data_IF_187404064103
#
_entry.id   IF_187404064103
#
_cell.length_a   1.000
_cell.length_b   1.000
_cell.length_c   1.000
_cell.angle_alpha   90.00
_cell.angle_beta   90.00
_cell.angle_gamma   90.00
#
_symmetry.space_group_name_H-M   'P 1'
#
loop_
_entity.id
_entity.type
_entity.pdbx_description
1 polymer ?
#
# COMPACT_ATOMS: atom_id res chain seq x y z
N UNK A 1 37.20 34.24 36.94
CA UNK A 1 37.00 33.17 37.94
C UNK A 1 36.38 32.30 37.08
N UNK A 2 36.99 31.08 36.25
CA UNK A 2 36.28 30.27 34.90
C UNK A 2 35.81 28.98 36.10
N UNK A 3 36.63 28.54 37.44
CA UNK A 3 35.78 27.46 38.13
C UNK A 3 34.27 27.81 38.20
N UNK A 4 34.00 29.04 38.85
CA UNK A 4 32.73 28.98 39.16
C UNK A 4 31.77 29.02 38.33
N UNK A 5 32.08 29.72 37.64
CA UNK A 5 31.21 30.01 36.17
C UNK A 5 30.55 28.05 35.75
N UNK A 6 31.51 27.76 35.45
CA UNK A 6 31.68 26.02 34.89
C UNK A 6 30.58 25.37 35.88
N UNK A 7 30.97 25.25 37.27
CA UNK A 7 30.33 25.02 38.26
C UNK A 7 28.69 25.07 37.98
N UNK A 8 28.54 26.39 37.99
CA UNK A 8 26.60 27.10 38.32
C UNK A 8 26.45 26.16 36.53
N UNK A 9 26.88 26.12 35.57
CA UNK A 9 26.71 25.65 34.23
C UNK A 9 26.69 24.32 34.08
N UNK A 10 26.78 23.75 34.83
CA UNK A 10 27.37 22.07 34.55
C UNK A 10 25.63 21.79 36.11
N UNK A 11 25.64 22.59 37.11
CA UNK A 11 24.91 22.29 38.12
C UNK A 11 23.54 22.93 37.68
N UNK A 12 23.11 23.74 36.69
CA UNK A 12 22.10 23.89 35.84
C UNK A 12 21.58 23.28 34.74
N UNK A 13 22.54 22.80 34.29
CA UNK A 13 22.34 21.51 32.73
C UNK A 13 22.22 20.02 33.43
N UNK A 14 22.31 20.22 34.75
CA UNK A 14 21.78 18.71 35.41
C UNK A 14 20.62 18.81 36.35
N UNK A 15 20.27 20.15 36.40
CA UNK A 15 19.08 20.73 37.18
C UNK A 15 18.01 20.65 36.24
N UNK A 16 18.37 21.04 35.12
CA UNK A 16 17.30 20.83 34.03
C UNK A 16 16.58 19.72 33.49
N UNK A 17 17.66 18.97 33.66
CA UNK A 17 17.67 17.09 33.21
C UNK A 17 16.26 16.28 33.69
N UNK A 18 16.85 16.54 35.36
CA UNK A 18 15.47 16.16 36.27
C UNK A 18 14.36 16.13 36.03
N UNK A 19 13.91 17.15 35.45
CA UNK A 19 12.02 17.63 34.66
C UNK A 19 12.00 16.18 33.98
N UNK A 20 12.67 15.37 33.52
CA UNK A 20 12.30 14.66 32.21
C UNK A 20 12.55 13.20 32.34
N UNK A 21 12.47 12.91 33.35
CA UNK A 21 13.00 11.72 34.51
C UNK A 21 11.94 11.08 34.86
N UNK A 22 10.65 10.40 34.90
CA UNK A 22 9.36 9.90 35.55
C UNK A 22 9.42 9.00 36.77
N UNK A 23 10.74 8.54 36.81
CA UNK A 23 11.14 7.16 38.27
C UNK A 23 11.93 7.97 39.02
N UNK A 24 10.93 7.93 40.19
CA UNK A 24 11.17 9.42 41.33
C UNK A 24 12.00 8.27 42.59
N UNK A 25 12.56 7.60 42.36
CA UNK A 25 13.67 6.82 43.45
C UNK A 25 15.09 6.20 42.86
N UNK A 26 15.34 6.18 41.86
CA UNK A 26 16.57 6.00 41.49
C UNK A 26 17.87 6.82 42.33
N UNK A 27 18.74 6.86 42.64
CA UNK A 27 19.98 8.36 42.74
C UNK A 27 20.77 8.07 41.28
N UNK A 28 21.02 9.64 40.94
CA UNK A 28 21.59 9.54 39.49
C UNK A 28 22.98 8.74 39.01
N UNK A 29 23.80 8.67 40.43
CA UNK A 29 24.58 8.04 40.34
C UNK A 29 24.57 6.88 40.45
N UNK A 30 23.43 5.99 40.67
CA UNK A 30 23.23 4.55 39.87
C UNK A 30 23.19 4.48 38.70
N UNK A 31 22.14 5.21 38.17
CA UNK A 31 22.03 5.10 36.55
C UNK A 31 23.51 5.84 35.97
N UNK A 32 23.88 6.60 36.25
CA UNK A 32 25.09 7.23 35.12
C UNK A 32 26.10 6.52 35.38
N UNK A 33 26.28 4.92 36.60
CA UNK A 33 27.52 4.25 36.88
C UNK A 33 27.02 2.77 36.28
N UNK A 34 25.49 2.24 36.34
CA UNK A 34 25.19 1.43 35.53
C UNK A 34 25.09 1.60 33.86
N UNK A 35 25.02 2.73 33.37
CA UNK A 35 25.20 3.25 32.01
C UNK A 35 26.63 3.17 31.45
N UNK A 36 27.41 3.82 32.45
CA UNK A 36 28.88 3.74 31.46
C UNK A 36 29.55 2.34 32.02
N UNK A 37 29.49 1.66 33.38
CA UNK A 37 29.43 0.64 33.30
C UNK A 37 28.81 -1.08 32.61
N UNK A 38 27.85 -0.36 32.13
CA UNK A 38 26.64 -0.96 31.19
C UNK A 38 26.98 -1.54 29.73
N UNK A 39 27.92 -0.95 29.56
CA UNK A 39 28.42 -1.09 28.02
C UNK A 39 29.56 -1.34 27.97
N UNK A 40 29.66 -3.17 27.49
CA UNK A 40 30.98 -4.05 27.17
C UNK A 40 31.94 -3.61 26.73
N UNK A 41 31.73 -3.04 25.20
CA UNK A 41 32.29 -2.67 24.70
C UNK A 41 33.35 -1.14 25.32
N UNK A 42 32.74 -0.42 25.78
CA UNK A 42 33.21 0.87 26.44
C UNK A 42 34.13 0.47 27.58
N UNK A 43 33.99 -0.74 28.04
CA UNK A 43 34.73 -1.22 28.84
C UNK A 43 36.41 -1.71 28.61
N UNK A 44 35.85 -2.25 27.89
CA UNK A 44 37.20 -2.90 26.51
C UNK A 44 38.28 -1.76 26.34
N UNK A 45 37.53 -0.83 25.55
CA UNK A 45 38.01 0.60 25.01
C UNK A 45 38.95 1.12 26.21
N UNK A 46 38.15 1.39 27.45
CA UNK A 46 39.29 1.87 28.97
C UNK A 46 39.97 0.61 28.85
N UNK A 47 40.33 -0.68 29.03
CA UNK A 47 40.94 -1.66 29.73
C UNK A 47 42.26 -1.45 28.56
N UNK A 48 41.85 -1.06 27.32
CA UNK A 48 43.36 -0.93 26.63
C UNK A 48 43.75 -0.06 26.36
N UNK A 49 43.28 1.11 26.46
CA UNK A 49 43.64 2.21 26.63
C UNK A 49 44.78 2.82 28.57
N UNK A 50 44.38 2.28 29.29
CA UNK A 50 45.02 2.21 30.45
C UNK A 50 45.76 1.36 30.28
N UNK A 51 46.01 0.10 30.35
CA UNK A 51 46.91 -0.83 29.39
C UNK A 51 48.18 -0.42 28.76
N UNK A 52 47.67 0.73 27.89
CA UNK A 52 48.96 1.90 27.09
C UNK A 52 49.35 2.73 27.70
N UNK A 53 49.06 2.87 28.43
CA UNK A 53 49.47 4.37 29.23
C UNK A 53 50.69 3.20 30.74
N UNK A 54 50.63 2.36 30.95
CA UNK A 54 51.38 1.26 31.49
C UNK A 54 52.85 1.75 30.98
N UNK A 55 53.45 1.78 29.65
CA UNK A 55 53.91 1.56 28.53
C UNK A 55 54.84 2.80 28.64
N UNK A 56 54.26 3.89 29.09
CA UNK A 56 54.77 5.33 29.30
C UNK A 56 55.89 5.22 30.47
N UNK A 57 57.33 5.86 30.11
CA UNK A 57 58.15 5.84 31.20
C UNK A 57 58.01 6.88 31.96
N UNK A 58 58.07 7.37 32.90
CA UNK A 58 57.71 7.84 34.38
C UNK A 58 56.48 7.96 35.42
N UNK A 59 55.70 6.86 34.35
CA UNK A 59 54.30 6.82 35.09
C UNK A 59 54.30 4.96 36.06
N UNK A 60 54.22 4.78 37.37
CA UNK A 60 54.12 3.95 37.84
C UNK A 60 52.80 2.66 36.95
N UNK A 61 53.50 1.92 36.33
CA UNK A 61 53.21 1.18 35.52
C UNK A 61 52.21 -0.02 36.30
N UNK A 62 52.60 -0.55 37.06
CA UNK A 62 51.72 -2.02 38.36
C UNK A 62 50.49 -1.16 37.91
N UNK A 63 50.33 -0.18 38.85
CA UNK A 63 48.70 0.30 39.17
C UNK A 63 47.82 0.29 37.88
N UNK A 64 48.14 0.72 36.51
CA UNK A 64 47.70 1.08 35.22
C UNK A 64 47.56 -0.39 34.78
N UNK A 65 48.05 -1.85 34.90
CA UNK A 65 48.02 -3.26 34.53
C UNK A 65 47.08 -3.56 35.33
N UNK A 66 46.95 -3.56 36.75
CA UNK A 66 45.79 -4.03 37.84
C UNK A 66 44.83 -3.54 37.20
N UNK A 67 44.20 -2.08 37.03
CA UNK A 67 43.61 -1.62 36.61
C UNK A 67 42.63 -2.19 35.30
N UNK A 68 43.81 -2.08 34.45
CA UNK A 68 43.20 -2.52 32.88
C UNK A 68 42.87 -3.96 32.99
N UNK A 69 43.39 -4.68 33.89
CA UNK A 69 43.30 -5.96 33.72
C UNK A 69 41.94 -6.21 34.90
N UNK A 70 41.66 -5.77 35.48
CA UNK A 70 39.73 -5.61 36.22
C UNK A 70 39.20 -5.12 35.50
N UNK A 71 38.97 -4.27 34.23
CA UNK A 71 38.06 -3.48 33.39
C UNK A 71 37.74 -4.21 32.51
N UNK A 72 39.20 -5.34 32.08
CA UNK A 72 39.12 -6.11 31.13
C UNK A 72 38.26 -7.43 31.32
N UNK A 73 38.09 -8.33 32.59
CA UNK A 73 37.60 -9.28 33.33
C UNK A 73 36.40 -9.07 33.45
N UNK A 74 35.88 -7.57 34.06
CA UNK A 74 34.73 -7.07 33.92
C UNK A 74 33.51 -6.94 32.31
N UNK A 75 34.62 -6.73 31.84
CA UNK A 75 34.03 -6.52 30.24
C UNK A 75 33.64 -7.58 29.82
N UNK A 76 34.07 -8.52 29.86
CA UNK A 76 34.19 -10.79 29.90
C UNK A 76 33.10 -10.64 30.51
N UNK A 77 33.02 -10.46 31.19
CA UNK A 77 31.92 -11.05 32.46
C UNK A 77 30.58 -10.51 31.98
N UNK A 78 30.49 -9.46 31.98
CA UNK A 78 29.56 -8.48 31.67
C UNK A 78 28.79 -8.90 30.25
N UNK A 79 29.86 -9.42 29.32
CA UNK A 79 29.86 -9.77 27.70
C UNK A 79 29.31 -11.13 27.73
N UNK A 80 29.40 -11.48 28.74
CA UNK A 80 29.05 -12.89 28.72
C UNK A 80 27.79 -13.29 29.31
N UNK A 81 26.72 -12.13 30.39
CA UNK A 81 25.51 -12.00 30.58
C UNK A 81 25.12 -11.55 29.92
N UNK A 82 25.06 -10.29 29.22
CA UNK A 82 24.35 -10.14 28.21
C UNK A 82 23.90 -10.75 26.72
N UNK A 83 25.13 -11.83 26.42
CA UNK A 83 25.23 -12.70 25.57
C UNK A 83 24.28 -14.23 26.08
N UNK A 84 24.16 -14.23 27.27
CA UNK A 84 23.28 -15.63 28.09
C UNK A 84 21.86 -14.81 28.08
N UNK A 85 21.31 -13.39 28.16
CA UNK A 85 20.23 -12.81 28.33
C UNK A 85 19.29 -12.64 26.66
N UNK A 86 20.88 -12.56 25.62
CA UNK A 86 20.13 -12.96 24.18
C UNK A 86 19.72 -13.90 23.97
N UNK A 87 20.67 -14.96 24.36
CA UNK A 87 20.58 -16.68 23.98
C UNK A 87 19.44 -17.01 24.57
N UNK A 88 19.08 -16.55 25.83
CA UNK A 88 17.81 -16.65 26.84
C UNK A 88 16.63 -15.91 25.97
N UNK A 89 16.41 -15.00 25.62
CA UNK A 89 15.39 -14.08 25.02
C UNK A 89 15.14 -14.80 23.49
N UNK A 90 16.07 -15.52 23.17
CA UNK A 90 16.25 -15.98 21.64
C UNK A 90 15.44 -17.62 21.88
N UNK A 91 15.87 -18.15 22.90
CA UNK A 91 15.56 -19.23 23.41
C UNK A 91 13.70 -19.46 24.29
N UNK A 92 13.19 -18.58 24.38
CA UNK A 92 12.05 -17.93 24.73
C UNK A 92 10.60 -18.64 23.43
N UNK A 93 9.89 -19.29 23.30
CA UNK A 93 9.47 -18.96 22.56
C UNK A 93 8.78 -17.67 22.55
N UNK A 94 7.95 -17.61 21.36
CA UNK A 94 7.41 -16.16 21.18
C UNK A 94 5.82 -15.67 21.91
N UNK A 95 5.44 -17.45 22.88
CA UNK A 95 4.21 -17.99 23.51
C UNK A 95 4.54 -16.74 24.93
N UNK A 96 5.11 -16.31 25.23
CA UNK A 96 5.68 -16.33 26.97
C UNK A 96 5.25 -14.62 27.14
N UNK A 97 5.81 -14.10 26.38
CA UNK A 97 4.97 -12.22 26.16
C UNK A 97 3.80 -11.98 26.05
N UNK A 98 2.70 -12.65 26.14
CA UNK A 98 1.39 -12.63 26.15
C UNK A 98 1.05 -13.10 27.18
N UNK A 99 1.70 -13.72 28.54
CA UNK A 99 1.17 -13.77 29.66
C UNK A 99 1.06 -12.72 30.56
N UNK A 100 0.41 -11.47 29.95
CA UNK A 100 -0.20 -9.98 30.87
C UNK A 100 -1.26 -10.50 30.75
N UNK A 101 -2.04 -10.32 32.11
CA UNK A 101 -3.26 -10.40 32.57
C UNK A 101 -4.58 -9.87 32.11
N UNK A 102 -5.21 -10.75 31.73
CA UNK A 102 -6.97 -10.23 31.18
C UNK A 102 -7.50 -10.74 30.31
N UNK A 103 -7.83 -11.89 29.97
CA UNK A 103 -9.04 -12.36 29.32
C UNK A 103 -8.94 -12.64 27.86
N UNK A 104 -9.81 -13.24 26.52
CA UNK A 104 -9.28 -12.65 25.87
C UNK A 104 -8.93 -11.52 25.09
N UNK A 105 -7.92 -10.51 25.00
CA UNK A 105 -7.61 -9.44 24.62
C UNK A 105 -8.83 -8.71 23.53
N UNK A 106 -9.93 -8.16 23.63
CA UNK A 106 -10.13 -8.10 22.05
C UNK A 106 -9.59 -7.06 21.90
N UNK A 107 -9.33 -7.58 20.43
CA UNK A 107 -8.69 -7.14 19.51
C UNK A 107 -9.83 -6.61 18.23
N UNK A 108 -10.45 -5.93 17.91
CA UNK A 108 -11.07 -5.51 17.32
C UNK A 108 -10.53 -5.13 15.56
N UNK A 109 -10.02 -6.01 15.27
CA UNK A 109 -10.40 -5.75 13.66
C UNK A 109 -11.10 -6.03 12.83
N UNK A 110 -10.88 -4.79 11.93
CA UNK A 110 -12.21 -4.48 11.20
C UNK A 110 -11.98 -5.71 9.99
N UNK A 111 -13.46 -6.57 9.88
CA UNK A 111 -13.18 -7.19 8.60
C UNK A 111 -13.09 -6.33 7.42
N UNK A 112 -12.26 -6.55 6.69
CA UNK A 112 -12.10 -5.91 5.69
C UNK A 112 -12.96 -6.14 4.18
N UNK A 113 -13.83 -6.85 4.31
CA UNK A 113 -14.91 -7.10 3.61
C UNK A 113 -16.21 -8.15 4.08
N UNK A 114 -17.27 -8.22 3.56
CA UNK A 114 -18.27 -9.27 4.07
C UNK A 114 -19.20 -9.37 3.39
N UNK A 115 -20.04 -10.33 3.06
CA UNK A 115 -21.16 -11.26 2.81
C UNK A 115 -22.45 -11.21 3.74
N UNK A 116 -23.32 -10.39 3.76
CA UNK A 116 -24.51 -10.58 4.52
C UNK A 116 -25.72 -11.03 3.95
N UNK A 117 -26.18 -12.34 4.30
CA UNK A 117 -27.16 -12.99 3.34
C UNK A 117 -28.62 -13.08 4.32
N UNK A 118 -29.47 -13.01 3.66
CA UNK A 118 -31.01 -13.48 4.07
C UNK A 118 -30.61 -15.00 4.30
N UNK A 119 -31.68 -15.18 6.00
CA UNK A 119 -31.56 -16.76 6.28
C UNK A 119 -31.86 -18.12 5.35
N UNK A 120 -32.70 -17.66 4.20
CA UNK A 120 -33.26 -18.40 3.47
C UNK A 120 -32.25 -18.82 2.62
N UNK A 121 -31.33 -18.31 2.18
CA UNK A 121 -29.73 -18.72 1.43
C UNK A 121 -28.87 -19.68 2.41
N UNK A 122 -29.10 -19.32 3.64
CA UNK A 122 -28.15 -20.58 4.37
C UNK A 122 -27.91 -21.84 3.91
N UNK A 123 -29.12 -22.40 3.26
CA UNK A 123 -29.05 -23.82 3.25
C UNK A 123 -27.99 -24.55 2.08
N UNK A 124 -27.42 -22.93 0.98
CA UNK A 124 -26.82 -22.66 -0.06
C UNK A 124 -25.44 -22.51 0.34
N UNK A 125 -24.92 -22.44 1.73
CA UNK A 125 -23.50 -22.17 2.22
C UNK A 125 -22.63 -22.78 1.35
N UNK A 126 -22.88 -24.20 1.56
CA UNK A 126 -21.72 -25.36 1.01
C UNK A 126 -21.84 -26.00 0.18
N UNK A 127 -20.76 -26.31 -0.57
CA UNK A 127 -20.84 -26.97 -1.85
C UNK A 127 -22.14 -28.45 -1.89
N UNK A 128 -22.64 -28.40 -3.11
CA UNK A 128 -23.21 -29.61 -3.24
C UNK A 128 -22.54 -30.72 -4.04
N UNK A 129 -22.13 -31.75 -3.57
CA UNK A 129 -20.96 -32.62 -3.93
C UNK A 129 -21.77 -33.77 -3.76
N UNK A 130 -21.73 -34.51 -5.00
CA UNK A 130 -22.49 -36.24 -4.99
C UNK A 130 -21.00 -36.98 -5.35
N UNK A 131 -20.52 -37.80 -4.24
CA UNK A 131 -19.60 -38.83 -4.67
C UNK A 131 -18.22 -37.60 -5.18
N UNK A 132 -17.63 -37.58 -6.41
CA UNK A 132 -16.71 -36.95 -7.01
C UNK A 132 -17.41 -35.73 -7.66
N UNK A 133 -18.54 -35.56 -7.70
CA UNK A 133 -18.78 -34.43 -8.78
C UNK A 133 -19.60 -33.43 -8.14
N UNK A 134 -19.18 -32.16 -8.36
CA UNK A 134 -19.57 -31.08 -7.78
C UNK A 134 -21.36 -30.70 -8.93
N UNK A 135 -22.24 -30.65 -7.99
CA UNK A 135 -23.28 -30.67 -8.61
C UNK A 135 -23.79 -28.71 -8.31
N UNK A 136 -23.29 -28.76 -7.83
CA UNK A 136 -24.17 -26.96 -7.29
C UNK A 136 -22.49 -26.39 -6.21
N UNK A 137 -22.19 -25.17 -6.60
CA UNK A 137 -21.28 -24.27 -5.87
C UNK A 137 -21.92 -23.53 -5.25
N UNK A 138 -21.17 -23.82 -3.64
CA UNK A 138 -22.03 -23.15 -2.24
C UNK A 138 -21.61 -21.51 -2.63
N UNK A 139 -21.98 -20.70 -1.46
CA UNK A 139 -21.88 -19.86 -1.25
C UNK A 139 -20.20 -19.34 -0.92
N UNK A 140 -19.59 -19.72 0.24
CA UNK A 140 -18.10 -20.00 0.55
C UNK A 140 -17.87 -20.59 -0.73
N UNK A 141 -17.68 -21.07 -1.86
CA UNK A 141 -16.54 -21.31 -2.63
C UNK A 141 -17.08 -20.29 -3.67
N UNK A 142 -17.90 -19.48 -3.35
CA UNK A 142 -18.53 -18.28 -4.41
C UNK A 142 -16.97 -16.66 -3.44
N UNK A 143 -17.20 -16.90 -2.64
CA UNK A 143 -16.51 -16.06 -1.74
C UNK A 143 -15.03 -16.19 -2.50
N UNK A 144 -14.31 -17.63 -2.35
CA UNK A 144 -13.04 -18.28 -2.70
C UNK A 144 -12.92 -17.77 -4.32
N UNK A 145 -13.93 -17.76 -4.98
CA UNK A 145 -13.75 -17.34 -6.59
C UNK A 145 -13.83 -15.76 -6.48
N UNK A 146 -14.63 -14.97 -5.76
CA UNK A 146 -14.01 -13.46 -6.12
C UNK A 146 -12.71 -13.07 -5.78
N UNK A 147 -12.08 -13.78 -5.11
CA UNK A 147 -10.75 -13.22 -4.32
C UNK A 147 -10.05 -14.00 -6.27
N UNK A 148 -10.28 -14.84 -6.58
CA UNK A 148 -9.13 -15.64 -7.31
C UNK A 148 -9.59 -14.82 -8.90
N UNK A 149 -10.92 -14.51 -9.30
CA UNK A 149 -11.78 -13.02 -9.39
C UNK A 149 -10.65 -12.03 -9.87
N UNK A 150 -10.42 -10.97 -8.79
CA UNK A 150 -9.67 -10.00 -8.47
C UNK A 150 -8.54 -10.11 -8.65
N UNK A 151 -7.87 -11.08 -7.94
CA UNK A 151 -6.58 -11.63 -8.29
C UNK A 151 -6.30 -11.90 -10.18
N UNK A 152 -6.92 -12.08 -10.40
CA UNK A 152 -6.49 -12.49 -12.22
C UNK A 152 -6.64 -11.30 -13.14
N UNK A 153 -7.59 -10.36 -12.65
CA UNK A 153 -8.17 -9.53 -13.51
C UNK A 153 -7.28 -8.41 -12.87
N UNK A 154 -6.58 -7.85 -11.61
CA UNK A 154 -6.29 -6.27 -11.28
C UNK A 154 -4.67 -7.10 -10.30
N UNK A 155 -4.44 -7.97 -9.85
CA UNK A 155 -3.23 -8.72 -9.22
C UNK A 155 -3.23 -8.43 -7.20
N UNK A 156 -4.63 -8.30 -7.15
CA UNK A 156 -5.02 -7.48 -5.65
C UNK A 156 -5.32 -9.24 -4.65
N UNK A 157 -4.68 -9.13 -4.00
CA UNK A 157 -4.45 -10.03 -2.95
C UNK A 157 -5.58 -9.90 -1.99
N UNK A 158 -6.42 -10.46 -2.53
CA UNK A 158 -7.82 -10.51 -1.39
C UNK A 158 -8.22 -10.91 -0.53
N UNK A 159 -8.17 -10.29 0.86
CA UNK A 159 -8.34 -11.74 2.01
C UNK A 159 -9.83 -12.50 1.96
N UNK A 160 -10.07 -13.22 2.75
CA UNK A 160 -11.25 -14.22 2.70
C UNK A 160 -12.33 -13.32 2.99
N UNK A 161 -13.50 -13.94 2.15
CA UNK A 161 -14.95 -13.26 2.67
C UNK A 161 -15.32 -13.82 3.77
N UNK A 162 -15.51 -12.58 4.87
CA UNK A 162 -16.40 -13.04 5.59
C UNK A 162 -17.87 -13.11 5.69
N UNK A 163 -18.75 -14.28 5.70
CA UNK A 163 -20.11 -14.39 5.62
C UNK A 163 -21.14 -14.68 6.63
N UNK A 164 -21.70 -14.06 6.49
CA UNK A 164 -22.57 -13.99 7.95
C UNK A 164 -24.24 -14.31 7.11
N UNK A 165 -25.00 -14.59 8.01
CA UNK A 165 -26.79 -14.17 7.96
C UNK A 165 -27.63 -14.00 8.96
N UNK A 166 -28.67 -13.11 8.18
CA UNK A 166 -29.39 -12.05 9.24
C UNK A 166 -30.73 -12.69 8.61
N UNK A 167 -31.45 -12.60 10.17
CA UNK A 167 -33.17 -12.34 9.88
C UNK A 167 -34.00 -11.00 9.53
N UNK A 168 -32.95 -10.03 9.59
CA UNK A 168 -33.06 -8.80 9.63
C UNK A 168 -33.88 -8.49 8.32
N UNK A 169 -32.70 -9.14 7.00
CA UNK A 169 -33.08 -9.30 5.68
C UNK A 169 -34.18 -9.66 5.21
N UNK A 170 -34.68 -8.95 3.89
CA UNK A 170 -36.04 -9.68 3.48
C UNK A 170 -35.51 -10.55 2.62
N UNK A 171 -35.94 -11.84 2.76
CA UNK A 171 -35.77 -13.39 1.04
C UNK A 171 -34.92 -12.68 0.26
N UNK A 172 -34.05 -13.76 -0.05
CA UNK A 172 -32.65 -13.40 -0.88
C UNK A 172 -31.99 -11.84 -1.38
N UNK A 173 -32.26 -10.95 -0.26
CA UNK A 173 -31.49 -10.01 -0.34
C UNK A 173 -30.24 -10.61 0.41
N UNK A 174 -28.88 -9.65 -0.34
CA UNK A 174 -27.58 -9.77 0.13
C UNK A 174 -26.77 -8.43 0.28
N UNK A 175 -26.51 -8.08 1.35
CA UNK A 175 -25.45 -7.04 1.68
C UNK A 175 -24.17 -7.21 1.59
N UNK A 176 -22.98 -6.71 0.72
CA UNK A 176 -21.84 -6.41 0.26
C UNK A 176 -21.37 -5.30 1.05
N UNK A 177 -20.42 -5.77 1.99
CA UNK A 177 -19.85 -4.86 3.09
C UNK A 177 -18.44 -4.54 3.43
N UNK A 178 -17.75 -3.49 2.89
CA UNK A 178 -16.09 -3.20 2.79
C UNK A 178 -15.50 -1.99 4.09
N UNK A 179 -15.05 -2.69 4.53
CA UNK A 179 -14.71 -2.51 6.39
C UNK A 179 -15.68 -2.19 7.08
N UNK A 180 -16.56 -2.87 7.17
CA UNK A 180 -17.12 -2.88 8.16
C UNK A 180 -19.08 -2.18 7.34
N UNK A 181 -18.67 -1.27 6.51
CA UNK A 181 -19.89 -0.39 6.00
C UNK A 181 -20.44 -0.98 4.44
N UNK A 182 -21.61 -1.14 4.60
CA UNK A 182 -22.68 -1.54 3.37
C UNK A 182 -21.93 -0.53 2.30
N UNK A 183 -21.74 -1.17 1.44
CA UNK A 183 -21.43 -0.80 -0.16
C UNK A 183 -22.40 -1.29 -1.28
N UNK A 184 -22.89 -1.98 -1.10
CA UNK A 184 -24.02 -2.76 -1.84
C UNK A 184 -25.15 -3.41 -1.51
N UNK A 185 -26.03 -3.48 -1.60
CA UNK A 185 -27.55 -3.89 -1.49
C UNK A 185 -28.68 -4.55 -2.61
N UNK A 186 -28.79 -5.54 -2.86
CA UNK A 186 -29.49 -6.56 -4.04
C UNK A 186 -30.35 -7.67 -3.11
N UNK A 187 -31.22 -7.52 -4.59
CA UNK A 187 -32.09 -8.50 -4.21
C UNK A 187 -31.78 -9.81 -5.22
N UNK A 188 -31.55 -11.19 -5.11
CA UNK A 188 -31.12 -12.32 -5.77
C UNK A 188 -32.58 -12.19 -6.95
N UNK A 189 -32.61 -11.97 -7.89
CA UNK A 189 -34.03 -12.40 -8.95
C UNK A 189 -34.66 -13.87 -8.64
N UNK A 190 -36.41 -13.30 -8.54
CA UNK A 190 -36.81 -14.78 -7.90
C UNK A 190 -36.90 -15.91 -8.92
N UNK A 191 -36.35 -15.81 -10.45
CA UNK A 191 -36.48 -16.59 -11.23
C UNK A 191 -34.84 -17.43 -10.96
N UNK A 192 -34.26 -16.66 -10.17
CA UNK A 192 -32.93 -17.64 -9.97
C UNK A 192 -32.21 -18.49 -9.74
N UNK A 193 -31.98 -19.98 -10.45
CA UNK A 193 -32.10 -20.89 -9.94
C UNK A 193 -30.68 -21.49 -8.63
N UNK A 194 -31.08 -22.09 -7.89
CA UNK A 194 -29.76 -22.07 -6.99
C UNK A 194 -28.76 -22.12 -7.38
N UNK A 195 -28.52 -23.00 -8.48
CA UNK A 195 -27.37 -23.44 -8.73
C UNK A 195 -26.63 -22.07 -9.39
N UNK A 196 -27.42 -20.93 -9.84
CA UNK A 196 -26.89 -20.03 -10.26
C UNK A 196 -26.36 -18.98 -9.12
N UNK A 197 -27.11 -19.03 -8.21
CA UNK A 197 -26.53 -18.05 -6.71
C UNK A 197 -25.73 -18.01 -6.85
N UNK A 198 -24.56 -18.60 -6.63
CA UNK A 198 -22.95 -18.84 -6.11
C UNK A 198 -22.63 -18.00 -7.12
N UNK A 199 -22.60 -18.07 -8.84
CA UNK A 199 -22.08 -17.68 -9.70
C UNK A 199 -22.80 -15.86 -9.57
N UNK A 200 -24.04 -15.80 -9.50
CA UNK A 200 -24.72 -14.48 -9.24
C UNK A 200 -23.65 -13.53 -8.26
N UNK A 201 -23.49 -14.05 -7.09
CA UNK A 201 -23.06 -13.26 -6.01
C UNK A 201 -21.52 -12.77 -6.31
N UNK A 202 -20.58 -14.04 -7.20
CA UNK A 202 -18.98 -13.87 -8.05
C UNK A 202 -19.20 -12.48 -8.57
N UNK A 203 -20.29 -12.62 -9.54
CA UNK A 203 -20.44 -11.40 -10.72
C UNK A 203 -20.62 -9.88 -9.70
N UNK A 204 -21.48 -10.16 -8.97
CA UNK A 204 -22.03 -9.16 -8.00
C UNK A 204 -20.82 -8.44 -6.95
N UNK A 205 -19.74 -9.30 -6.54
CA UNK A 205 -19.06 -8.93 -5.51
C UNK A 205 -18.14 -8.46 -6.16
N UNK A 206 -17.72 -9.37 -7.46
CA UNK A 206 -16.41 -8.96 -8.49
C UNK A 206 -16.79 -7.43 -8.76
N UNK A 207 -17.76 -6.99 -9.13
CA UNK A 207 -18.62 -5.83 -9.37
C UNK A 207 -17.71 -4.71 -8.46
N UNK A 208 -18.45 -4.94 -7.21
CA UNK A 208 -18.51 -3.87 -6.45
C UNK A 208 -16.83 -3.57 -5.72
N UNK A 209 -16.15 -4.93 -5.78
CA UNK A 209 -14.91 -4.98 -5.11
C UNK A 209 -13.60 -4.50 -5.99
N UNK A 210 -14.00 -4.83 -7.56
CA UNK A 210 -13.00 -4.01 -8.18
C UNK A 210 -13.12 -2.15 -8.15
N UNK A 211 -14.05 -1.68 -8.46
CA UNK A 211 -14.10 0.10 -7.85
C UNK A 211 -13.04 0.09 -6.36
N UNK A 212 -13.05 -0.73 -5.77
CA UNK A 212 -12.64 -0.31 -4.55
C UNK A 212 -10.83 -1.33 -4.30
N UNK A 213 -10.78 -1.62 -5.32
CA UNK A 213 -9.79 -2.45 -5.30
C UNK A 213 -8.46 -2.28 -4.57
N UNK A 214 -8.32 -0.91 -4.20
CA UNK A 214 -7.18 -0.13 -3.96
C UNK A 214 -6.98 0.21 -2.17
N UNK A 215 -8.01 -0.14 -1.74
CA UNK A 215 -8.87 -0.25 -0.45
C UNK A 215 -7.82 -1.41 0.34
N UNK A 216 -7.68 -2.64 -0.65
CA UNK A 216 -7.34 -3.95 0.12
C UNK A 216 -6.01 -4.08 -0.05
N UNK A 217 -5.21 -2.82 -0.73
CA UNK A 217 -4.01 -2.83 -1.39
C UNK A 217 -3.19 -1.85 0.01
N UNK A 218 -2.47 -2.57 0.94
CA UNK A 218 -1.76 -1.75 1.90
C UNK A 218 0.01 -2.54 1.41
N UNK A 219 0.94 -1.72 2.78
CA UNK A 219 2.10 -2.09 2.75
C UNK A 219 2.22 -3.71 2.84
N UNK A 220 1.13 -4.41 3.68
CA UNK A 220 1.43 -5.64 4.02
C UNK A 220 1.33 -6.75 3.10
N UNK A 221 0.10 -6.22 1.76
CA UNK A 221 -0.14 -7.35 0.84
C UNK A 221 1.35 -6.91 -0.04
N UNK A 222 2.07 -5.73 -0.46
CA UNK A 222 2.71 -5.17 -1.50
C UNK A 222 3.98 -6.40 -0.46
N UNK A 223 4.04 -6.17 0.53
CA UNK A 223 5.25 -6.80 0.69
C UNK A 223 5.14 -8.75 0.69
N UNK A 224 3.73 -8.76 0.74
CA UNK A 224 3.37 -10.24 0.42
C UNK A 224 3.80 -10.82 -0.63
N UNK A 225 3.25 -9.58 -2.06
CA UNK A 225 3.39 -9.81 -3.14
C UNK A 225 4.93 -9.89 -3.81
N UNK A 226 6.03 -8.59 -3.22
CA UNK A 226 6.97 -8.94 -3.29
C UNK A 226 7.80 -9.91 -2.83
N UNK A 227 7.45 -10.63 -1.56
CA UNK A 227 8.19 -12.10 -1.10
C UNK A 227 7.99 -13.03 -2.44
N UNK A 228 6.50 -12.93 -2.91
CA UNK A 228 6.15 -13.80 -3.53
C UNK A 228 7.24 -13.83 -4.58
N UNK A 229 7.26 -13.05 -5.52
CA UNK A 229 7.79 -12.18 -6.73
C UNK A 229 9.48 -12.72 -6.31
N UNK A 230 10.05 -12.24 -5.27
CA UNK A 230 11.44 -12.52 -5.04
C UNK A 230 11.96 -14.23 -4.88
N UNK A 231 10.97 -15.01 -5.07
CA UNK A 231 11.14 -16.39 -5.10
C UNK A 231 11.35 -17.02 -6.22
N UNK A 232 11.12 -16.00 -7.64
CA UNK A 232 11.17 -16.03 -9.10
C UNK A 232 12.08 -14.87 -9.63
N UNK A 233 12.34 -14.18 -9.29
CA UNK A 233 12.57 -12.67 -9.84
C UNK A 233 13.55 -12.26 -8.67
N UNK A 234 14.42 -12.84 -7.98
CA UNK A 234 14.92 -12.05 -6.22
C UNK A 234 16.24 -10.83 -7.23
N UNK A 235 16.85 -10.81 -7.92
CA UNK A 235 17.52 -9.47 -9.35
C UNK A 235 16.69 -8.04 -9.57
N UNK A 236 15.20 -8.57 -9.38
CA UNK A 236 14.86 -7.49 -10.01
C UNK A 236 13.89 -6.82 -8.65
N UNK A 237 13.73 -7.63 -7.63
CA UNK A 237 13.06 -6.97 -6.46
C UNK A 237 14.18 -6.54 -5.26
N UNK A 238 15.41 -6.99 -5.55
CA UNK A 238 16.99 -6.44 -4.61
C UNK A 238 16.97 -5.21 -5.34
N UNK A 239 17.29 -4.93 -6.82
CA UNK A 239 17.73 -4.22 -6.93
C UNK A 239 16.37 -2.74 -7.00
N UNK A 240 15.24 -2.86 -6.86
CA UNK A 240 14.57 -1.71 -6.95
C UNK A 240 13.83 -1.27 -5.18
N UNK A 241 13.88 -2.42 -4.55
CA UNK A 241 13.21 -2.44 -3.23
C UNK A 241 14.03 -2.91 -2.15
N UNK A 242 14.61 -2.19 -1.16
CA UNK A 242 13.95 -0.96 -0.94
C UNK A 242 14.40 0.31 -1.58
N UNK A 243 15.59 0.27 -1.85
CA UNK A 243 16.25 1.59 -3.36
C UNK A 243 16.48 0.93 -4.74
N UNK A 244 15.93 2.13 -5.78
CA UNK A 244 15.46 3.17 -5.26
C UNK A 244 13.97 3.25 -4.99
N UNK A 245 12.82 2.61 -4.80
CA UNK A 245 11.98 2.38 -4.14
C UNK A 245 11.58 2.16 -3.05
N UNK A 246 11.06 2.82 -1.96
CA UNK A 246 10.92 2.75 -0.67
C UNK A 246 9.51 1.75 -1.05
N UNK A 247 9.14 0.91 -0.12
CA UNK A 247 8.22 -0.07 0.21
C UNK A 247 6.65 0.86 0.18
N UNK A 248 6.57 1.94 0.95
CA UNK A 248 5.49 2.88 1.19
C UNK A 248 5.58 3.51 -0.40
N UNK A 249 6.73 3.73 -1.23
CA UNK A 249 6.00 4.73 -2.63
C UNK A 249 6.10 3.64 -3.57
N UNK A 250 6.14 2.19 -3.58
CA UNK A 250 5.54 1.55 -4.62
C UNK A 250 4.31 1.28 -3.98
N UNK A 251 3.64 0.62 -2.70
CA UNK A 251 2.40 1.09 -2.36
C UNK A 251 1.64 2.21 -2.79
N UNK A 252 2.30 3.41 -2.84
CA UNK A 252 1.49 4.42 -3.13
C UNK A 252 1.43 4.32 -4.95
N UNK A 253 2.49 4.14 -6.02
CA UNK A 253 2.19 3.81 -7.07
C UNK A 253 0.73 2.63 -7.57
N UNK A 254 1.13 1.34 -6.83
CA UNK A 254 0.28 0.44 -7.06
C UNK A 254 -0.96 0.94 -6.61
N UNK A 255 -1.60 1.32 -5.50
CA UNK A 255 -2.46 2.17 -4.96
C UNK A 255 -3.66 2.63 -6.10
N UNK A 256 -2.40 3.70 -6.69
CA UNK A 256 -3.24 4.58 -7.50
C UNK A 256 -3.24 4.04 -9.27
N UNK A 257 -2.42 2.82 -9.22
CA UNK A 257 -2.73 2.29 -10.54
C UNK A 257 -3.90 1.60 -10.58
N UNK A 258 -4.60 1.06 -9.47
CA UNK A 258 -5.64 0.02 -9.10
C UNK A 258 -6.63 1.14 -9.13
N UNK A 259 -6.63 2.08 -8.75
CA UNK A 259 -7.90 3.41 -8.51
C UNK A 259 -8.31 3.75 -10.08
N UNK A 260 -7.25 3.73 -11.09
CA UNK A 260 -7.76 3.61 -12.58
C UNK A 260 -8.00 2.09 -13.23
N UNK A 261 -8.09 1.31 -12.52
CA UNK A 261 -8.08 0.01 -12.72
C UNK A 261 -7.31 -1.07 -13.82
N UNK A 262 -5.76 -0.17 -13.49
CA UNK A 262 -4.80 -0.65 -14.20
C UNK A 262 -4.74 -1.91 -13.42
N UNK A 263 -4.39 -2.99 -13.92
CA UNK A 263 -3.88 -4.60 -13.59
C UNK A 263 -1.81 -4.03 -12.66
N UNK A 264 -1.84 -4.96 -11.47
CA UNK A 264 -0.44 -4.90 -11.14
C UNK A 264 -0.40 -6.25 -10.83
N UNK A 265 -0.60 -7.01 -11.64
CA UNK A 265 -0.70 -8.31 -11.92
C UNK A 265 1.10 -9.07 -12.11
N UNK A 266 1.28 -7.86 -13.23
CA UNK A 266 2.60 -7.71 -13.90
C UNK A 266 3.72 -7.21 -12.76
N UNK A 267 3.26 -7.52 -11.34
CA UNK A 267 4.41 -6.53 -10.79
C UNK A 267 5.96 -6.57 -10.63
N UNK A 268 6.67 -7.65 -11.92
CA UNK A 268 7.68 -7.59 -12.30
C UNK A 268 7.78 -6.76 -13.24
N UNK A 269 6.84 -6.19 -14.16
CA UNK A 269 7.01 -5.48 -15.22
C UNK A 269 7.25 -3.94 -14.72
N UNK A 270 6.12 -3.81 -13.27
CA UNK A 270 5.62 -2.49 -12.81
C UNK A 270 7.56 -1.99 -11.97
N UNK A 271 8.44 -3.03 -11.32
CA UNK A 271 9.55 -2.56 -10.67
C UNK A 271 10.33 -2.29 -11.89
N UNK A 272 10.55 -3.42 -13.13
CA UNK A 272 11.44 -2.65 -14.06
C UNK A 272 11.04 -1.45 -15.07
N UNK A 273 9.89 -1.33 -14.93
CA UNK A 273 9.55 0.11 -15.20
C UNK A 273 9.97 1.76 -14.29
N UNK A 274 9.76 1.25 -13.00
CA UNK A 274 10.53 2.16 -11.78
C UNK A 274 11.99 2.17 -11.78
N UNK A 275 12.49 0.97 -12.27
CA UNK A 275 14.00 0.88 -12.07
C UNK A 275 14.49 2.09 -12.96
N UNK A 276 13.95 2.46 -13.84
CA UNK A 276 14.80 3.25 -15.11
C UNK A 276 14.11 5.02 -14.28
N UNK A 277 13.51 5.10 -14.03
CA UNK A 277 13.23 6.25 -13.62
C UNK A 277 13.12 7.02 -12.06
N UNK A 278 13.36 5.76 -11.22
CA UNK A 278 13.19 6.26 -9.66
C UNK A 278 13.81 6.88 -9.19
N UNK A 279 15.38 6.63 -9.53
CA UNK A 279 16.90 7.25 -9.28
C UNK A 279 16.36 9.20 -9.37
N UNK A 280 15.73 9.34 -10.55
CA UNK A 280 15.97 10.95 -10.92
C UNK A 280 14.17 11.44 -9.90
N UNK A 281 13.31 10.70 -10.39
CA UNK A 281 12.00 10.95 -10.29
C UNK A 281 11.83 10.17 -8.21
N UNK A 282 10.97 11.02 -7.71
CA UNK A 282 10.37 10.16 -6.64
C UNK A 282 8.61 10.70 -6.43
N UNK A 283 8.20 11.30 -6.96
CA UNK A 283 7.02 11.79 -7.22
C UNK A 283 5.72 10.86 -7.29
N UNK A 284 5.18 9.96 -6.29
CA UNK A 284 4.42 8.93 -6.82
C UNK A 284 3.25 9.20 -7.85
N UNK A 285 2.98 10.86 -8.77
CA UNK A 285 2.39 10.71 -9.74
C UNK A 285 3.03 10.56 -11.02
N UNK A 286 4.05 11.04 -11.09
CA UNK A 286 4.98 10.48 -11.99
C UNK A 286 5.30 9.52 -12.33
N UNK A 287 5.79 8.63 -10.97
CA UNK A 287 6.36 7.45 -11.20
C UNK A 287 5.26 6.47 -12.07
N UNK A 288 4.01 6.99 -11.37
CA UNK A 288 2.33 6.11 -12.21
C UNK A 288 2.76 6.04 -13.42
N UNK A 289 1.98 7.89 -13.85
CA UNK A 289 2.19 7.79 -15.23
C UNK A 289 3.22 7.09 -15.96
N UNK A 290 4.54 6.84 -15.69
CA UNK A 290 5.68 6.52 -16.26
C UNK A 290 5.11 4.41 -16.60
N UNK A 291 4.97 4.22 -15.30
CA UNK A 291 4.29 2.54 -15.15
C UNK A 291 3.34 2.44 -16.14
N UNK A 292 2.27 3.55 -16.06
CA UNK A 292 1.65 3.38 -17.27
C UNK A 292 1.63 3.53 -18.39
N UNK A 293 2.64 4.53 -19.15
CA UNK A 293 3.29 4.11 -20.24
C UNK A 293 4.15 3.43 -20.61
N UNK A 294 4.63 2.39 -19.78
CA UNK A 294 5.34 1.06 -20.06
C UNK A 294 4.47 0.14 -19.98
N UNK A 295 3.29 -0.10 -19.51
CA UNK A 295 2.17 -1.28 -19.46
C UNK A 295 1.50 -1.15 -20.73
N UNK A 296 1.41 -0.28 -21.95
CA UNK A 296 0.86 0.01 -23.21
C UNK A 296 0.28 -1.21 -23.70
N UNK A 297 1.14 -2.54 -23.47
CA UNK A 297 0.53 -3.89 -23.89
C UNK A 297 -0.94 -4.52 -23.25
N UNK A 298 -0.86 -4.09 -22.04
CA UNK A 298 -2.04 -4.79 -21.11
C UNK A 298 -3.06 -3.96 -20.82
N UNK A 299 -2.51 -2.28 -21.30
CA UNK A 299 -3.44 -1.36 -20.98
C UNK A 299 -4.37 -1.72 -22.86
N UNK A 300 -3.72 -1.55 -23.74
CA UNK A 300 -4.17 -1.90 -24.76
C UNK A 300 -5.14 -2.94 -25.20
N UNK A 301 -4.88 -4.11 -24.40
CA UNK A 301 -5.83 -5.17 -24.23
C UNK A 301 -7.13 -5.33 -23.32
N UNK A 302 -7.00 -4.35 -22.51
CA UNK A 302 -8.04 -4.47 -21.71
C UNK A 302 -8.71 -3.60 -22.05
N UNK A 303 -8.38 -2.70 -22.77
CA UNK A 303 -9.10 -1.57 -23.24
C UNK A 303 -10.35 -1.80 -25.11
N UNK A 304 -9.76 -2.79 -25.63
CA UNK A 304 -9.89 -3.64 -27.13
C UNK A 304 -10.56 -4.88 -27.00
N UNK A 305 -9.66 -5.91 -25.85
CA UNK A 305 -10.24 -6.52 -26.13
C UNK A 305 -10.02 -7.93 -26.80
N UNK A 306 -8.92 -7.21 -27.27
CA UNK A 306 -8.04 -7.84 -28.19
C UNK A 306 -8.44 -7.56 -29.98
N UNK A 307 -9.78 -6.68 -29.96
CA UNK A 307 -9.76 -6.25 -31.52
C UNK A 307 -8.99 -5.05 -31.85
N UNK A 308 -8.35 -5.24 -33.57
CA UNK A 308 -7.57 -4.26 -33.95
C UNK A 308 -7.88 -2.63 -33.66
N UNK A 309 -9.15 -2.35 -33.33
CA UNK A 309 -9.47 -1.27 -33.31
C UNK A 309 -10.01 -0.38 -31.80
N UNK A 310 -10.14 0.29 -31.56
CA UNK A 310 -10.64 0.85 -30.10
C UNK A 310 -11.67 2.62 -30.76
N UNK A 311 -12.94 2.25 -30.54
CA UNK A 311 -13.29 3.87 -30.58
C UNK A 311 -12.95 4.56 -29.23
N UNK A 312 -12.79 5.80 -29.28
CA UNK A 312 -12.01 6.97 -28.90
C UNK A 312 -13.05 8.29 -29.05
N UNK A 313 -13.47 9.15 -27.39
CA UNK A 313 -13.65 10.38 -27.48
C UNK A 313 -12.26 11.20 -27.48
N UNK A 314 -12.32 12.54 -28.45
CA UNK A 314 -10.74 12.86 -28.47
C UNK A 314 -11.13 14.52 -27.59
N UNK A 315 -9.90 15.13 -27.45
CA UNK A 315 -10.32 16.44 -26.85
C UNK A 315 -9.84 17.61 -27.81
N UNK A 316 -11.03 18.57 -28.01
CA UNK A 316 -10.25 19.45 -28.94
C UNK A 316 -9.08 19.95 -28.83
N UNK A 317 -8.12 20.83 -29.21
CA UNK A 317 -6.90 21.66 -29.26
C UNK A 317 -7.37 22.85 -28.12
N UNK A 318 -8.08 23.44 -28.13
CA UNK A 318 -8.36 24.62 -27.06
C UNK A 318 -8.50 23.98 -25.43
N UNK A 319 -9.71 22.51 -25.18
CA UNK A 319 -9.18 22.01 -24.28
C UNK A 319 -8.20 21.74 -23.74
N UNK A 320 -7.44 21.16 -24.32
CA UNK A 320 -6.08 20.72 -24.05
C UNK A 320 -5.09 21.77 -23.66
N UNK A 321 -5.17 23.37 -24.49
CA UNK A 321 -4.06 24.13 -24.12
C UNK A 321 -4.79 24.75 -23.24
N UNK A 322 -6.44 24.28 -22.57
CA UNK A 322 -6.85 25.49 -21.69
C UNK A 322 -6.19 24.56 -19.83
N UNK A 323 -6.40 23.22 -20.11
CA UNK A 323 -5.66 21.92 -19.13
C UNK A 323 -4.59 22.62 -18.49
N UNK A 324 -3.36 22.16 -20.29
CA UNK A 324 -2.26 22.37 -20.19
C UNK A 324 -1.66 23.78 -19.63
N UNK A 325 -2.49 24.98 -19.99
CA UNK A 325 -2.13 25.88 -19.50
C UNK A 325 -1.71 26.16 -18.22
N UNK A 326 -3.04 25.99 -17.43
CA UNK A 326 -3.58 25.90 -16.05
C UNK A 326 -2.94 24.66 -14.82
N UNK A 327 -1.75 24.02 -15.48
CA UNK A 327 -0.51 23.11 -15.04
C UNK A 327 0.08 24.10 -14.54
N UNK A 328 -0.26 24.27 -12.67
CA UNK A 328 1.39 25.00 -11.77
C UNK A 328 2.48 23.74 -11.27
N UNK A 329 3.70 23.82 -11.89
CA UNK A 329 4.81 23.01 -11.17
C UNK A 329 4.85 23.49 -9.85
N UNK A 330 5.16 23.09 -9.03
CA UNK A 330 6.06 23.56 -6.95
C UNK A 330 6.75 21.94 -7.23
N UNK A 331 7.33 22.68 -5.82
CA UNK A 331 8.41 21.43 -5.14
C UNK A 331 7.61 20.66 -4.84
N UNK A 332 6.44 20.98 -4.18
CA UNK A 332 5.51 20.08 -3.91
C UNK A 332 4.51 18.95 -4.79
N UNK A 333 5.01 19.15 -6.41
CA UNK A 333 4.33 18.47 -7.46
C UNK A 333 3.35 19.26 -8.13
N UNK A 334 2.85 18.33 -9.53
CA UNK A 334 2.39 19.49 -10.08
C UNK A 334 1.16 19.03 -10.21
N UNK A 335 0.01 20.41 -10.23
CA UNK A 335 -1.49 20.51 -9.90
C UNK A 335 -2.24 21.64 -10.53
N UNK A 336 -3.68 21.46 -10.74
CA UNK A 336 -4.12 21.80 -11.75
C UNK A 336 -4.57 23.48 -11.26
N UNK A 337 -4.95 24.14 -11.71
CA UNK A 337 -4.97 25.75 -11.67
C UNK A 337 -6.71 26.20 -12.35
N UNK A 338 -7.73 25.59 -12.77
CA UNK A 338 -8.52 26.17 -13.46
C UNK A 338 -9.70 27.10 -12.60
N UNK A 339 -10.14 27.92 -13.07
CA UNK A 339 -11.13 28.21 -12.74
C UNK A 339 -12.26 27.83 -12.39
N UNK A 340 -13.40 27.81 -11.40
CA UNK A 340 -14.52 26.85 -10.86
C UNK A 340 -15.33 27.07 -12.80
N UNK A 341 -15.25 27.77 -13.50
CA UNK A 341 -16.24 28.18 -14.43
C UNK A 341 -15.38 27.34 -15.63
N UNK A 342 -14.32 27.70 -15.87
CA UNK A 342 -13.42 26.79 -17.28
C UNK A 342 -13.45 25.15 -16.75
N UNK A 343 -13.46 24.58 -15.45
CA UNK A 343 -13.51 23.41 -14.80
C UNK A 343 -14.72 22.89 -15.39
N UNK A 344 -15.99 23.59 -15.10
CA UNK A 344 -17.52 23.03 -15.51
C UNK A 344 -17.62 23.06 -17.10
N UNK A 345 -17.03 24.18 -17.61
CA UNK A 345 -17.13 23.78 -18.82
C UNK A 345 -16.16 23.09 -19.69
N UNK A 346 -14.83 22.64 -19.49
CA UNK A 346 -14.57 21.24 -19.23
C UNK A 346 -14.87 20.00 -19.57
N UNK A 347 -15.42 20.06 -18.12
CA UNK A 347 -16.88 18.55 -17.84
C UNK A 347 -17.60 18.49 -18.56
N UNK A 348 -18.71 19.80 -19.01
CA UNK A 348 -19.90 19.52 -19.65
C UNK A 348 -19.57 19.24 -21.38
N UNK A 349 -18.18 19.88 -21.38
CA UNK A 349 -18.08 19.62 -23.21
C UNK A 349 -18.04 18.12 -23.05
N UNK A 350 -17.04 17.61 -22.32
CA UNK A 350 -16.62 16.31 -22.23
C UNK A 350 -17.73 15.35 -22.33
N UNK A 351 -18.93 15.43 -21.26
CA UNK A 351 -20.18 14.87 -20.78
C UNK A 351 -20.79 14.75 -22.23
N UNK A 352 -20.92 16.21 -22.62
CA UNK A 352 -21.65 15.70 -23.92
C UNK A 352 -21.57 14.99 -25.32
N UNK A 353 -20.02 15.19 -25.08
CA UNK A 353 -19.07 14.20 -26.48
C UNK A 353 -19.43 12.36 -26.23
N UNK A 354 -19.16 12.37 -24.85
CA UNK A 354 -19.08 11.20 -24.57
C UNK A 354 -21.12 10.71 -24.60
N UNK A 355 -21.79 11.25 -24.08
CA UNK A 355 -23.12 10.83 -23.91
C UNK A 355 -23.99 10.24 -25.61
N UNK A 356 -23.67 11.28 -26.49
CA UNK A 356 -23.51 10.99 -27.69
C UNK A 356 -23.58 9.73 -28.16
N UNK A 357 -22.76 9.14 -28.22
CA UNK A 357 -21.88 7.86 -29.06
C UNK A 357 -21.25 6.78 -28.55
N UNK A 358 -21.55 6.34 -27.58
CA UNK A 358 -21.19 4.69 -26.98
C UNK A 358 -22.85 4.20 -26.75
N UNK A 359 -22.58 2.95 -27.78
CA UNK A 359 -23.57 2.07 -27.37
C UNK A 359 -23.14 1.27 -25.91
N UNK A 360 -24.35 0.64 -25.33
CA UNK A 360 -24.51 0.16 -23.93
C UNK A 360 -23.58 -1.01 -23.86
N UNK A 361 -22.78 -0.89 -23.38
CA UNK A 361 -21.50 -1.77 -22.45
C UNK A 361 -20.01 -1.96 -22.91
N UNK A 362 -19.61 -1.10 -24.10
CA UNK A 362 -18.53 -0.46 -24.80
C UNK A 362 -18.14 0.41 -23.39
N UNK A 363 -16.69 0.44 -23.01
CA UNK A 363 -16.16 1.46 -22.05
C UNK A 363 -15.57 2.37 -22.85
N UNK A 364 -16.59 3.53 -22.13
CA UNK A 364 -15.86 5.21 -22.52
C UNK A 364 -14.48 5.44 -22.19
N UNK A 365 -13.78 5.56 -23.66
CA UNK A 365 -12.46 5.67 -23.35
C UNK A 365 -12.14 7.45 -23.99
N UNK A 366 -11.45 7.97 -23.18
CA UNK A 366 -11.00 9.28 -23.52
C UNK A 366 -9.82 9.40 -23.65
N UNK A 367 -8.99 10.14 -24.94
CA UNK A 367 -7.93 10.03 -25.55
C UNK A 367 -7.20 11.37 -25.45
N UNK A 368 -5.82 11.70 -24.70
CA UNK A 368 -5.55 12.37 -24.45
C UNK A 368 -3.87 12.68 -24.66
N UNK A 369 -3.21 13.62 -24.76
CA UNK A 369 -1.81 14.19 -24.53
C UNK A 369 -1.36 13.43 -23.35
N UNK A 370 -0.16 12.61 -23.51
CA UNK A 370 0.67 12.32 -22.34
C UNK A 370 0.52 13.38 -20.87
N UNK A 371 0.78 14.76 -21.21
CA UNK A 371 1.46 15.77 -20.23
C UNK A 371 0.22 15.94 -19.35
N UNK A 372 -0.92 15.88 -20.11
CA UNK A 372 -2.30 16.64 -19.37
C UNK A 372 -3.48 15.27 -18.82
N UNK A 373 -2.97 13.75 -19.07
CA UNK A 373 -4.04 12.66 -18.78
C UNK A 373 -4.39 12.80 -17.32
N UNK A 374 -3.23 12.61 -16.64
CA UNK A 374 -4.23 12.84 -14.89
C UNK A 374 -4.67 13.79 -14.54
N UNK A 375 -4.54 14.81 -14.97
CA UNK A 375 -5.57 16.52 -14.96
C UNK A 375 -6.63 16.33 -15.57
N UNK A 376 -7.20 15.60 -16.49
CA UNK A 376 -7.90 15.11 -17.30
C UNK A 376 -8.94 14.05 -16.14
N UNK A 377 -8.10 12.81 -16.26
CA UNK A 377 -8.76 11.88 -15.07
C UNK A 377 -9.48 12.83 -14.04
N UNK A 378 -8.44 13.53 -13.02
CA UNK A 378 -8.91 13.91 -11.81
C UNK A 378 -9.99 15.14 -12.06
N UNK A 379 -10.43 16.14 -13.44
CA UNK A 379 -11.59 16.71 -13.37
C UNK A 379 -12.44 16.06 -13.87
N UNK A 380 -12.26 14.45 -14.00
CA UNK A 380 -14.04 13.70 -14.89
C UNK A 380 -14.31 13.07 -13.76
N UNK A 381 -13.39 12.44 -13.05
CA UNK A 381 -13.66 11.05 -11.77
C UNK A 381 -15.08 11.23 -11.31
N UNK A 382 -15.63 12.48 -11.10
CA UNK A 382 -16.22 12.91 -10.07
C UNK A 382 -17.83 12.72 -11.41
N UNK A 383 -17.98 12.88 -12.43
CA UNK A 383 -19.13 13.42 -12.78
C UNK A 383 -19.23 12.03 -14.18
N UNK A 384 -18.08 11.16 -14.37
CA UNK A 384 -17.76 10.33 -15.79
C UNK A 384 -17.02 9.19 -14.42
N UNK A 385 -17.41 8.32 -13.51
CA UNK A 385 -15.91 7.60 -12.59
C UNK A 385 -15.97 6.15 -13.56
N UNK A 386 -16.89 5.77 -14.73
CA UNK A 386 -16.85 4.58 -15.81
C UNK A 386 -16.02 4.67 -16.65
N UNK A 387 -15.16 6.49 -16.84
CA UNK A 387 -14.71 6.90 -18.03
C UNK A 387 -12.92 6.65 -18.08
N UNK A 388 -12.34 5.38 -18.44
CA UNK A 388 -11.14 5.50 -19.37
C UNK A 388 -10.63 6.63 -19.74
N UNK A 389 -9.59 7.66 -19.03
CA UNK A 389 -8.69 8.51 -19.73
C UNK A 389 -7.81 8.00 -19.59
N UNK A 390 -6.87 8.19 -21.46
CA UNK A 390 -5.75 6.90 -21.79
C UNK A 390 -5.10 8.02 -21.97
N UNK A 391 -3.72 7.86 -22.48
CA UNK A 391 -2.93 8.75 -23.26
C UNK A 391 -2.36 7.97 -24.31
N UNK A 392 -2.12 9.12 -25.52
CA UNK A 392 -1.42 8.45 -26.80
C UNK A 392 -0.73 7.61 -26.21
N UNK A 393 0.67 7.29 -25.22
CA UNK A 393 1.81 6.97 -24.81
C UNK A 393 1.45 5.61 -24.27
N UNK A 394 0.05 5.52 -24.21
CA UNK A 394 -0.37 4.17 -23.09
C UNK A 394 -0.91 3.30 -23.87
N UNK A 395 -0.93 3.46 -25.50
CA UNK A 395 -1.34 2.36 -26.72
C UNK A 395 -0.71 1.91 -27.27
N UNK A 396 -0.76 1.07 -27.42
CA UNK A 396 0.32 0.00 -28.53
C UNK A 396 0.08 0.64 -30.15
N UNK A 397 0.94 1.03 -31.09
CA UNK A 397 0.80 1.70 -31.92
C UNK A 397 -0.06 1.03 -33.76
N UNK A 398 -0.12 -0.33 -33.18
CA UNK A 398 -0.74 -1.03 -33.89
C UNK A 398 -1.64 -0.89 -33.81
N UNK A 399 -2.64 -0.33 -32.95
CA UNK A 399 -3.93 -0.39 -33.27
C UNK A 399 -5.03 0.95 -33.04
N UNK A 400 -5.73 0.84 -34.02
CA UNK A 400 -6.40 1.91 -35.20
C UNK A 400 -7.52 2.40 -33.97
N UNK A 401 -7.40 3.86 -33.98
CA UNK A 401 -8.03 4.74 -33.20
C UNK A 401 -8.96 4.82 -34.23
N UNK A 402 -10.21 5.00 -33.77
CA UNK A 402 -11.59 5.08 -34.44
C UNK A 402 -12.13 6.52 -33.53
N UNK A 403 -12.25 7.75 -34.09
CA UNK A 403 -12.58 9.17 -33.19
C UNK A 403 -14.46 8.97 -33.36
N UNK A 404 -14.71 8.50 -32.21
CA UNK A 404 -16.18 8.56 -32.24
C UNK A 404 -17.02 9.99 -32.06
N UNK A 405 -16.41 10.63 -31.48
CA UNK A 405 -16.30 11.80 -31.02
C UNK A 405 -15.60 12.93 -30.47
N UNK A 406 -15.99 14.36 -30.92
CA UNK A 406 -14.71 15.38 -29.98
C UNK A 406 -15.70 16.11 -29.36
N UNK A 407 -14.84 16.08 -28.06
CA UNK A 407 -15.30 17.18 -27.06
C UNK A 407 -14.80 18.76 -26.99
N UNK A 408 -15.83 19.21 -27.74
CA UNK A 408 -15.65 21.04 -27.73
C UNK A 408 -15.98 22.08 -27.04
N UNK A 409 -15.80 22.57 -26.71
CA UNK A 409 -16.33 23.90 -25.70
C UNK A 409 -17.19 24.44 -26.88
N UNK A 410 -17.56 24.68 -27.95
CA UNK A 410 -18.16 25.35 -28.86
C UNK A 410 -19.77 24.76 -28.58
N UNK A 411 -20.41 25.77 -28.21
CA UNK A 411 -22.16 26.01 -28.09
C UNK A 411 -22.21 25.56 -26.53
N UNK A 412 -20.83 26.00 -25.65
CA UNK A 412 -21.31 26.28 -24.21
C UNK A 412 -20.88 27.70 -24.15
#
# INVERSE_FOLDING_TARGET
SQIPSLVIAVSAGVLVTRVASEEAGTPLGEELSAQLLGAPKALRVAAIFVGVLAIIPGLPAVPFVIIGALLFVASRARARQLREVEEQAAREPIQQRTADRGGPRFVPVVIPWAMELSRDLESLLDDDIRGDELRRAGIRSAGAAVREVLFRDLGVPLPPCKITFSDELPERHVVFSIHEVPASVFALPADLTDAEVAERLVEEAALVLRDRSADFLGIAEVQMLLDQLEQVAPATVRQVVPKPVSLPLLTDVLRRLLEEGVSIRDLKGVLEALSQVANTDKDPLNLTEFVRSQMRRTLTHELTQGAPELGVHVLDPQIEESVRSSIQRTSAGAFLTLSPAAGRDIVTAIRRAVRGAAPPGEHVVILTQPDIRRFVRKLVETDLPEARVVSYAELLPEVRLETLSRASLAGL
#
